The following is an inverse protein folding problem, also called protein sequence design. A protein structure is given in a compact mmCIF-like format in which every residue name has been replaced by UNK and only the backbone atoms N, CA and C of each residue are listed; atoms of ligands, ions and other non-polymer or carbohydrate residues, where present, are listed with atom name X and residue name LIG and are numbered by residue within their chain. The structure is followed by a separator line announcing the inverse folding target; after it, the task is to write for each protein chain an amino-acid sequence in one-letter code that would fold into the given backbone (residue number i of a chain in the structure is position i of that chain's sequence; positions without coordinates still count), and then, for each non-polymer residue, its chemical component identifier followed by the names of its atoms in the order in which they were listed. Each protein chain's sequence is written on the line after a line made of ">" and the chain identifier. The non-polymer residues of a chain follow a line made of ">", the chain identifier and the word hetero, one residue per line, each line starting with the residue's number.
data_IF_619482806951
#
_entry.id   IF_619482806951
#
_cell.length_a   1.000
_cell.length_b   1.000
_cell.length_c   1.000
_cell.angle_alpha   90.00
_cell.angle_beta   90.00
_cell.angle_gamma   90.00
#
_symmetry.space_group_name_H-M   'P 1'
#
loop_
_entity.id
_entity.type
_entity.pdbx_description
1 polymer ?
#
# COMPACT_ATOMS: atom_id res chain seq x y z
N UNK A 1 3.26 -7.91 -40.40
CA UNK A 1 3.75 -6.88 -39.68
C UNK A 1 3.77 -7.22 -38.05
N UNK A 2 4.74 -7.27 -37.33
CA UNK A 2 4.73 -7.66 -36.20
C UNK A 2 4.53 -5.99 -35.26
N UNK A 3 3.64 -6.17 -34.55
CA UNK A 3 3.50 -4.63 -33.44
C UNK A 3 4.35 -5.27 -32.08
N UNK A 4 5.47 -4.39 -32.05
CA UNK A 4 6.19 -4.88 -30.44
C UNK A 4 5.82 -3.84 -29.83
N UNK A 5 5.01 -4.56 -29.34
CA UNK A 5 4.47 -3.92 -27.59
C UNK A 5 5.70 -3.48 -26.92
N UNK A 6 5.72 -1.65 -26.84
CA UNK A 6 6.73 -0.72 -26.24
C UNK A 6 6.70 -1.43 -24.76
N UNK A 7 7.48 -2.33 -24.42
CA UNK A 7 7.74 -2.68 -22.96
C UNK A 7 8.19 -1.56 -22.44
N UNK A 8 7.42 -0.86 -21.41
CA UNK A 8 8.21 -0.07 -21.05
C UNK A 8 9.57 -0.26 -20.01
N UNK A 9 10.74 -0.48 -20.74
CA UNK A 9 11.44 -0.61 -19.69
C UNK A 9 12.21 0.00 -18.68
N UNK A 10 11.17 -0.17 -17.39
CA UNK A 10 11.38 0.69 -16.72
C UNK A 10 12.72 0.62 -15.85
N UNK A 11 13.65 1.55 -15.50
CA UNK A 11 14.72 1.58 -14.87
C UNK A 11 15.10 0.11 -13.29
N UNK A 12 15.57 -0.10 -13.37
CA UNK A 12 15.65 -1.73 -11.97
C UNK A 12 15.82 -0.90 -10.72
N UNK A 13 16.44 0.36 -10.36
CA UNK A 13 16.86 0.75 -9.84
C UNK A 13 15.92 1.43 -8.48
N UNK A 14 15.04 1.44 -8.96
CA UNK A 14 14.25 2.20 -8.18
C UNK A 14 12.57 1.75 -8.10
N UNK A 15 11.95 1.54 -6.51
CA UNK A 15 10.52 0.42 -6.23
C UNK A 15 9.39 1.32 -7.28
N UNK A 16 8.60 0.36 -7.75
CA UNK A 16 7.66 0.87 -8.58
C UNK A 16 6.05 -0.34 -7.96
N UNK A 17 5.26 0.48 -8.07
CA UNK A 17 3.93 -0.31 -8.11
C UNK A 17 2.95 -0.89 -9.57
N UNK A 18 2.59 -1.79 -9.69
CA UNK A 18 1.93 -1.61 -11.01
C UNK A 18 0.50 -1.78 -10.68
N UNK A 19 -0.16 -0.81 -11.49
CA UNK A 19 -1.54 -0.68 -11.59
C UNK A 19 -2.29 0.40 -13.07
N UNK A 20 -2.46 -0.85 -13.93
CA UNK A 20 -2.63 -0.91 -15.41
C UNK A 20 -1.09 -0.16 -16.01
N UNK A 21 -0.30 0.61 -15.37
CA UNK A 21 0.89 1.34 -15.75
C UNK A 21 2.07 0.73 -14.57
N UNK A 22 2.95 1.20 -14.55
CA UNK A 22 4.38 1.39 -13.75
C UNK A 22 4.08 2.86 -12.90
N UNK A 23 4.54 2.90 -11.62
CA UNK A 23 3.62 4.27 -10.87
C UNK A 23 5.07 4.45 -9.96
N UNK A 24 6.19 5.23 -10.07
CA UNK A 24 7.25 5.28 -8.85
C UNK A 24 6.94 5.18 -7.57
N UNK A 25 7.38 5.05 -6.67
CA UNK A 25 7.54 5.24 -5.34
C UNK A 25 8.51 6.06 -4.46
N UNK A 26 7.96 7.10 -3.78
CA UNK A 26 8.96 7.82 -3.53
C UNK A 26 9.87 7.04 -2.30
N UNK A 27 11.17 7.01 -2.54
CA UNK A 27 12.36 6.29 -1.60
C UNK A 27 12.80 7.07 -0.50
N UNK A 28 12.63 8.50 -0.28
CA UNK A 28 12.49 9.01 1.07
C UNK A 28 11.24 9.73 1.48
N UNK A 29 10.88 10.52 2.34
CA UNK A 29 9.63 11.29 2.75
C UNK A 29 9.94 12.71 1.99
N UNK A 30 11.03 12.83 1.65
CA UNK A 30 11.89 13.99 0.48
C UNK A 30 11.28 14.18 -0.67
N UNK A 31 11.01 12.62 -0.91
CA UNK A 31 10.59 12.56 -2.56
C UNK A 31 8.97 12.21 -2.90
N UNK A 32 8.57 12.70 -1.74
CA UNK A 32 6.83 12.77 -2.08
C UNK A 32 6.36 13.87 -2.84
N UNK A 33 5.72 13.62 -3.85
CA UNK A 33 5.79 14.80 -4.88
C UNK A 33 4.38 15.29 -4.23
N UNK A 34 3.75 16.43 -4.96
CA UNK A 34 2.25 17.01 -4.62
C UNK A 34 1.69 16.99 -6.04
N UNK A 35 0.40 16.98 -6.29
CA UNK A 35 -0.59 17.29 -7.24
C UNK A 35 -0.44 19.03 -7.69
N UNK A 36 -0.47 19.38 -8.45
CA UNK A 36 -1.04 20.70 -9.28
C UNK A 36 -1.70 22.06 -8.31
N UNK A 37 -2.57 20.83 -7.19
CA UNK A 37 -3.28 21.88 -6.65
C UNK A 37 -2.64 22.05 -5.22
N UNK A 38 -1.21 21.40 -5.25
CA UNK A 38 -0.47 21.61 -3.75
C UNK A 38 -0.74 20.47 -2.36
N UNK A 39 -1.85 19.16 -3.08
CA UNK A 39 -1.94 18.19 -2.02
C UNK A 39 -0.93 17.34 -1.99
N UNK A 40 -0.22 17.15 -1.28
CA UNK A 40 1.04 15.60 -1.10
C UNK A 40 0.15 14.53 -1.65
N UNK A 41 1.21 13.43 -2.42
CA UNK A 41 0.55 12.41 -3.23
C UNK A 41 -0.08 11.07 -2.31
N UNK A 42 1.00 11.34 -1.55
CA UNK A 42 0.98 10.42 0.49
C UNK A 42 0.98 11.75 1.37
N UNK A 43 0.39 11.51 2.19
CA UNK A 43 -0.02 11.73 3.67
C UNK A 43 0.30 11.46 4.76
N UNK A 44 1.49 11.80 5.83
CA UNK A 44 1.60 11.06 7.16
C UNK A 44 0.01 10.79 7.57
N UNK A 45 0.55 9.22 8.37
CA UNK A 45 -1.07 8.78 8.88
C UNK A 45 -0.75 8.35 10.29
N UNK A 46 0.35 7.75 10.42
CA UNK A 46 0.63 7.52 12.00
C UNK A 46 2.07 7.34 12.30
N UNK A 47 2.99 6.88 13.35
CA UNK A 47 3.74 6.27 13.45
C UNK A 47 3.08 4.72 13.72
N UNK A 48 4.09 3.91 13.76
CA UNK A 48 4.11 2.22 14.23
C UNK A 48 5.04 1.85 15.04
N UNK A 49 4.51 2.00 16.46
CA UNK A 49 5.84 1.58 17.36
C UNK A 49 6.35 0.43 17.82
N UNK A 50 5.50 -1.03 17.00
CA UNK A 50 6.08 -2.23 16.91
C UNK A 50 6.98 -2.12 15.84
N UNK A 51 7.11 -1.49 14.91
CA UNK A 51 8.17 -1.64 14.01
C UNK A 51 9.13 -0.50 13.72
N UNK A 52 8.70 0.85 14.95
CA UNK A 52 9.64 1.58 14.70
C UNK A 52 9.31 2.85 13.49
N UNK A 53 8.45 2.78 12.74
CA UNK A 53 8.31 3.11 11.41
C UNK A 53 7.62 4.69 11.57
N UNK A 54 7.55 5.21 10.71
CA UNK A 54 6.43 6.38 9.94
C UNK A 54 5.27 5.52 8.82
N UNK A 55 4.02 6.13 8.93
CA UNK A 55 3.51 5.65 7.97
C UNK A 55 2.65 6.07 7.11
N UNK A 56 2.79 6.28 5.80
CA UNK A 56 2.03 7.40 5.03
C UNK A 56 1.24 6.87 3.78
N UNK A 57 0.15 7.47 3.26
CA UNK A 57 -0.90 6.81 2.82
C UNK A 57 -1.27 7.96 1.62
N UNK A 58 -2.04 7.32 0.87
CA UNK A 58 -3.17 8.18 -0.30
C UNK A 58 -4.32 9.02 1.04
N UNK A 59 -4.18 10.13 1.08
CA UNK A 59 -5.86 10.55 1.34
C UNK A 59 -6.66 9.93 1.73
N UNK A 60 -7.25 9.76 3.00
CA UNK A 60 -8.29 8.89 3.04
C UNK A 60 -8.46 7.36 2.19
N UNK A 61 -7.13 6.77 1.67
CA UNK A 61 -7.13 5.68 1.27
C UNK A 61 -6.52 4.64 2.40
N UNK A 62 -6.39 3.83 2.87
CA UNK A 62 -5.76 3.18 3.38
C UNK A 62 -5.14 1.56 3.02
N UNK A 63 -5.59 1.38 1.43
CA UNK A 63 -5.15 0.23 1.11
C UNK A 63 -3.58 -0.31 1.00
N UNK A 64 -3.11 0.75 -0.03
CA UNK A 64 -1.18 0.96 0.14
C UNK A 64 -0.73 2.06 1.07
N UNK A 65 0.23 1.58 2.25
CA UNK A 65 0.85 2.20 2.86
C UNK A 65 2.30 2.21 2.98
N UNK A 66 3.06 3.40 2.76
CA UNK A 66 4.40 3.46 2.44
C UNK A 66 4.94 3.35 3.91
N UNK A 67 5.78 2.82 4.30
CA UNK A 67 6.63 2.76 5.39
C UNK A 67 7.77 3.47 5.25
N UNK A 68 8.43 4.41 6.11
CA UNK A 68 9.69 5.12 6.15
C UNK A 68 10.07 4.50 7.62
N UNK A 69 11.35 4.73 7.63
CA UNK A 69 12.47 4.40 8.66
C UNK A 69 12.47 5.95 9.51
N UNK A 70 13.40 5.91 10.47
CA UNK A 70 13.42 6.73 11.22
C UNK A 70 14.49 8.19 10.62
N UNK A 71 15.18 7.79 9.56
CA UNK A 71 15.35 8.54 8.86
C UNK A 71 15.08 8.92 7.76
N UNK A 72 13.55 8.65 7.04
CA UNK A 72 13.06 9.25 6.29
C UNK A 72 13.16 8.57 4.91
N UNK A 73 13.56 7.19 5.27
CA UNK A 73 13.89 6.53 3.95
C UNK A 73 13.04 4.96 3.60
N UNK A 74 12.53 4.68 2.35
CA UNK A 74 11.55 3.36 2.49
C UNK A 74 12.03 1.88 2.63
N UNK A 75 11.45 1.87 3.77
CA UNK A 75 12.23 0.36 4.22
C UNK A 75 10.81 -0.52 4.01
N UNK A 76 9.81 -0.57 3.44
CA UNK A 76 8.50 -1.24 3.59
C UNK A 76 7.08 -0.98 2.84
N UNK A 77 6.31 -1.67 2.16
CA UNK A 77 4.71 -1.86 2.09
C UNK A 77 3.95 -2.23 2.94
N UNK A 78 3.07 -1.53 3.44
CA UNK A 78 1.86 -2.30 4.34
C UNK A 78 0.48 -2.00 3.01
N UNK A 79 0.28 -3.23 2.61
CA UNK A 79 -1.14 -3.63 1.67
C UNK A 79 -2.48 -3.94 2.50
N UNK A 80 -3.50 -3.00 2.46
CA UNK A 80 -4.56 -3.63 3.49
C UNK A 80 -5.97 -3.40 2.67
N UNK A 81 -6.63 -4.71 3.23
CA UNK A 81 -7.72 -4.70 2.49
C UNK A 81 -9.05 -4.30 3.70
N UNK A 82 -9.90 -3.68 3.17
CA UNK A 82 -11.01 -2.85 3.48
C UNK A 82 -12.20 -4.26 4.03
N UNK A 83 -11.52 -3.98 5.47
CA UNK A 83 -12.77 -5.57 5.69
C UNK A 83 -14.60 -5.67 5.10
N UNK A 84 -14.99 -4.62 4.66
CA UNK A 84 -16.80 -4.56 4.28
C UNK A 84 -16.57 -4.67 2.89
N UNK A 85 -15.51 -4.57 2.04
CA UNK A 85 -14.69 -5.12 0.85
C UNK A 85 -15.06 -6.75 0.44
N UNK A 86 -14.16 -7.29 1.49
CA UNK A 86 -13.69 -8.77 1.65
C UNK A 86 -15.08 -9.63 0.96
N UNK A 87 -16.16 -9.82 1.66
CA UNK A 87 -17.48 -10.79 1.68
C UNK A 87 -18.13 -10.50 0.10
N UNK A 88 -18.13 -8.90 -0.21
CA UNK A 88 -19.01 -8.33 -1.57
C UNK A 88 -18.86 -9.30 -2.74
N UNK A 89 -17.61 -9.79 -3.06
CA UNK A 89 -17.31 -10.75 -4.27
C UNK A 89 -17.99 -12.07 -3.77
N UNK A 90 -18.30 -12.49 -2.85
CA UNK A 90 -18.60 -14.10 -2.44
C UNK A 90 -20.47 -13.80 -2.59
N UNK A 91 -20.61 -12.79 -1.66
CA UNK A 91 -21.97 -12.56 -1.74
C UNK A 91 -22.62 -11.99 -3.17
N UNK A 92 -22.04 -11.31 -3.99
CA UNK A 92 -22.66 -10.95 -5.43
C UNK A 92 -22.72 -12.49 -6.40
N UNK A 93 -22.41 -13.59 -5.89
CA UNK A 93 -21.93 -14.75 -6.38
C UNK A 93 -23.09 -16.01 -5.88
N UNK A 94 -23.82 -15.08 -4.19
CA UNK A 94 -24.61 -16.16 -3.79
C UNK A 94 -23.59 -17.35 -2.92
N UNK A 95 -22.65 -17.03 -2.75
CA UNK A 95 -21.33 -17.90 -2.17
C UNK A 95 -21.28 -17.80 -0.35
N UNK A 96 -21.28 -18.54 -0.21
CA UNK A 96 -20.86 -17.32 1.71
C UNK A 96 -19.54 -17.26 1.93
N UNK A 97 -18.90 -16.58 2.45
CA UNK A 97 -16.95 -16.19 2.50
C UNK A 97 -16.76 -16.70 3.86
N UNK A 98 -16.13 -17.85 4.23
CA UNK A 98 -16.08 -18.39 5.50
C UNK A 98 -14.22 -18.73 5.55
N UNK A 99 -13.82 -17.35 5.37
CA UNK A 99 -12.46 -17.26 5.64
C UNK A 99 -12.01 -16.60 6.90
N UNK A 100 -11.24 -17.34 7.53
CA UNK A 100 -10.86 -16.47 8.99
C UNK A 100 -9.72 -16.22 8.96
N UNK A 101 -9.28 -14.63 8.86
CA UNK A 101 -7.99 -14.09 8.24
C UNK A 101 -6.99 -13.63 9.57
N UNK A 102 -7.71 -13.89 11.02
CA UNK A 102 -7.22 -14.26 12.50
C UNK A 102 -6.38 -15.19 12.92
N UNK A 103 -6.57 -16.01 12.00
CA UNK A 103 -6.20 -17.36 12.40
C UNK A 103 -4.82 -17.55 11.24
N UNK A 104 -4.42 -16.54 10.77
CA UNK A 104 -3.15 -16.59 9.44
C UNK A 104 -2.21 -15.18 9.95
N UNK A 105 -0.85 -15.53 10.92
CA UNK A 105 -0.41 -14.98 11.35
C UNK A 105 0.31 -13.71 10.71
N UNK A 106 -0.24 -13.65 9.51
CA UNK A 106 0.38 -12.77 8.69
C UNK A 106 -0.38 -11.27 8.21
N UNK A 107 -1.65 -11.56 9.35
CA UNK A 107 -2.51 -10.16 9.00
C UNK A 107 -2.94 -9.51 10.17
N UNK A 108 -2.74 -8.18 9.91
CA UNK A 108 -3.12 -7.33 11.61
C UNK A 108 -4.40 -6.67 10.93
N UNK A 109 -4.80 -6.60 12.38
CA UNK A 109 -6.21 -5.67 12.32
C UNK A 109 -5.85 -4.30 12.64
N UNK A 110 -6.51 -2.82 11.95
CA UNK A 110 -5.91 -1.83 11.84
C UNK A 110 -7.18 -1.25 11.55
N UNK A 111 -7.34 0.21 12.42
CA UNK A 111 -8.28 1.68 12.31
C UNK A 111 -7.23 2.50 11.46
N UNK A 112 -7.43 2.90 9.76
CA UNK A 112 -7.24 4.07 9.71
C UNK A 112 -7.91 4.87 8.92
N UNK A 113 -7.45 6.26 8.69
CA UNK A 113 -9.14 7.17 8.66
C UNK A 113 -9.98 6.65 9.13
N UNK A 114 -10.49 6.11 10.34
CA UNK A 114 -11.59 5.56 10.29
C UNK A 114 -12.19 4.39 9.75
N UNK A 115 -11.41 3.77 8.97
CA UNK A 115 -11.65 2.80 7.98
C UNK A 115 -10.93 1.23 8.86
N UNK A 116 -12.14 0.61 9.08
CA UNK A 116 -11.54 -0.69 9.07
C UNK A 116 -11.09 -1.81 8.57
N UNK A 117 -9.59 -1.73 8.76
CA UNK A 117 -8.88 -2.83 7.61
C UNK A 117 -7.87 -4.14 8.55
N UNK A 118 -7.90 -4.93 7.45
CA UNK A 118 -6.82 -6.06 7.67
C UNK A 118 -5.49 -5.94 6.87
N UNK A 119 -4.46 -5.53 7.48
CA UNK A 119 -3.29 -5.36 6.74
C UNK A 119 -2.10 -6.24 6.94
N UNK A 120 -1.11 -6.46 5.70
CA UNK A 120 0.01 -8.12 5.61
C UNK A 120 1.03 -6.41 5.23
N UNK A 121 2.41 -6.48 5.65
CA UNK A 121 3.68 -5.80 5.96
C UNK A 121 4.37 -6.86 4.65
N UNK A 122 5.20 -6.45 3.78
CA UNK A 122 6.58 -6.53 3.02
C UNK A 122 7.25 -5.60 3.57
N UNK A 123 8.55 -5.88 4.31
CA UNK A 123 9.44 -5.55 4.93
C UNK A 123 10.68 -5.61 3.72
N UNK A 124 11.23 -4.47 3.00
CA UNK A 124 12.58 -4.27 2.37
C UNK A 124 14.18 -4.96 2.96
N UNK A 125 14.33 -5.91 2.81
CA UNK A 125 15.92 -6.64 3.71
C UNK A 125 17.20 -5.88 2.64
N UNK A 126 17.63 -5.29 3.25
CA UNK A 126 18.91 -4.58 3.36
C UNK A 126 19.72 -5.65 3.10
#
# INVERSE_FOLDING_TARGET
>A
TFAISAVYAVEWGQPHVRFQSYYPIPESVCNITSYDNGTAEYVFLCHDDDFNLDLYSYPDDPRVILLFDECGEICGIRACYIKTDIPKRAESRGVAFNYSYHEKGIYRNHTYWGIDVLCADTLFAS
#
